data_IF_715421340594
#
_entry.id   IF_715421340594
#
_cell.length_a   1.000
_cell.length_b   1.000
_cell.length_c   1.000
_cell.angle_alpha   90.00
_cell.angle_beta   90.00
_cell.angle_gamma   90.00
#
_symmetry.space_group_name_H-M   'P 1'
#
loop_
_entity.id
_entity.type
_entity.pdbx_description
1 polymer ?
#
# COMPACT_ATOMS: atom_id res chain seq x y z
N UNK A 1 -13.84 -22.36 -4.66
CA UNK A 1 -13.51 -20.48 -4.93
C UNK A 1 -12.16 -20.76 -5.63
N UNK A 2 -11.78 -19.54 -6.07
CA UNK A 2 -10.61 -19.09 -6.89
C UNK A 2 -9.41 -19.51 -6.72
N UNK A 3 -9.15 -19.53 -5.48
CA UNK A 3 -7.68 -19.65 -4.80
C UNK A 3 -6.88 -17.77 -4.49
N UNK A 4 -5.85 -18.40 -4.08
CA UNK A 4 -4.77 -16.93 -4.15
C UNK A 4 -4.11 -16.54 -5.61
N UNK A 5 -4.19 -17.94 -6.38
CA UNK A 5 -3.43 -17.04 -8.01
C UNK A 5 -4.02 -16.36 -8.67
N UNK A 6 -4.97 -16.87 -8.60
CA UNK A 6 -5.98 -16.22 -9.46
C UNK A 6 -6.27 -15.03 -8.88
N UNK A 7 -6.66 -14.53 -7.54
CA UNK A 7 -6.82 -13.30 -6.56
C UNK A 7 -5.55 -12.82 -7.00
N UNK A 8 -4.17 -12.68 -7.22
CA UNK A 8 -3.13 -12.58 -7.50
C UNK A 8 -2.95 -11.68 -8.96
N UNK A 9 -3.56 -12.43 -10.21
CA UNK A 9 -3.70 -12.23 -11.20
C UNK A 9 -4.94 -10.97 -11.68
N UNK A 10 -5.80 -11.24 -10.41
CA UNK A 10 -6.60 -9.84 -10.71
C UNK A 10 -6.09 -8.80 -9.98
N UNK A 11 -5.62 -8.83 -8.86
CA UNK A 11 -4.90 -7.59 -8.57
C UNK A 11 -4.31 -6.82 -9.24
N UNK A 12 -3.13 -8.21 -9.54
CA UNK A 12 -2.22 -7.28 -11.04
C UNK A 12 -2.72 -6.76 -12.11
N UNK A 13 -3.71 -7.17 -12.76
CA UNK A 13 -4.54 -6.27 -13.99
C UNK A 13 -5.20 -5.14 -13.30
N UNK A 14 -5.75 -5.47 -12.14
CA UNK A 14 -6.20 -3.58 -11.34
C UNK A 14 -5.07 -2.55 -11.21
N UNK A 15 -3.74 -3.10 -10.77
CA UNK A 15 -2.68 -2.48 -10.75
C UNK A 15 -2.23 -1.71 -11.89
N UNK A 16 -2.19 -2.77 -12.63
CA UNK A 16 -2.05 -1.69 -14.16
C UNK A 16 -2.82 -1.38 -14.78
N UNK A 17 -4.59 -1.50 -14.60
CA UNK A 17 -5.31 -0.01 -15.10
C UNK A 17 -5.31 0.50 -14.66
N UNK A 18 -5.41 0.59 -12.87
CA UNK A 18 -5.20 2.36 -12.32
C UNK A 18 -3.71 3.04 -12.92
N UNK A 19 -2.72 2.25 -13.15
CA UNK A 19 -1.75 3.19 -13.16
C UNK A 19 -1.46 3.78 -14.51
N UNK A 20 -2.47 3.46 -15.12
CA UNK A 20 -2.70 3.93 -16.53
C UNK A 20 -3.86 5.25 -16.70
N UNK A 21 -4.73 5.45 -15.81
CA UNK A 21 -5.49 6.96 -15.69
C UNK A 21 -4.39 7.57 -15.51
N UNK A 22 -4.94 8.99 -16.48
CA UNK A 22 -4.07 10.19 -16.78
C UNK A 22 -4.76 11.25 -15.38
N UNK A 23 -6.13 11.10 -15.28
CA UNK A 23 -6.46 11.88 -14.18
C UNK A 23 -5.32 11.74 -12.41
N UNK A 24 -5.78 13.16 -11.84
CA UNK A 24 -5.17 12.58 -10.53
C UNK A 24 -6.05 11.94 -9.69
N UNK A 25 -5.57 11.04 -8.76
CA UNK A 25 -6.10 10.00 -8.05
C UNK A 25 -4.95 9.49 -6.70
N UNK A 26 -5.81 9.12 -5.86
CA UNK A 26 -5.36 8.77 -4.83
C UNK A 26 -5.63 6.60 -4.60
N UNK A 27 -4.73 6.32 -4.62
CA UNK A 27 -5.21 5.03 -5.06
C UNK A 27 -4.22 4.54 -3.30
N UNK A 28 -5.47 3.78 -2.33
CA UNK A 28 -5.55 3.16 -1.28
C UNK A 28 -5.42 1.65 -1.65
N UNK A 29 -3.81 1.11 -1.58
CA UNK A 29 -4.26 -0.45 -1.76
C UNK A 29 -3.89 -1.60 -0.39
N UNK A 30 -4.77 -2.50 -0.83
CA UNK A 30 -4.52 -3.83 -0.48
C UNK A 30 -3.09 -4.13 0.21
N UNK A 31 -3.23 -4.79 1.26
CA UNK A 31 -1.77 -5.07 2.41
C UNK A 31 -1.08 -6.27 1.09
N UNK A 32 -1.77 -6.71 0.26
CA UNK A 32 -1.24 -7.61 -0.59
C UNK A 32 -0.87 -7.02 -1.66
N UNK A 33 -1.21 -5.69 -1.69
CA UNK A 33 -0.33 -5.42 -3.25
C UNK A 33 1.49 -5.62 -3.36
N UNK A 34 1.66 -5.49 -2.71
CA UNK A 34 3.41 -5.59 -2.67
C UNK A 34 3.74 -7.88 -2.72
N UNK A 35 2.33 -8.87 -2.81
CA UNK A 35 2.93 -9.76 -2.67
C UNK A 35 2.70 -10.56 -4.17
N UNK A 36 3.23 -11.25 -4.42
CA UNK A 36 2.85 -12.47 -5.50
C UNK A 36 2.79 -13.75 -4.92
N UNK A 37 2.79 -15.07 -5.67
CA UNK A 37 2.79 -16.17 -4.90
C UNK A 37 4.23 -17.04 -6.04
N UNK A 38 4.83 -17.58 -5.15
CA UNK A 38 5.48 -18.71 -5.92
C UNK A 38 4.80 -19.93 -6.26
N UNK A 39 5.60 -20.49 -7.19
CA UNK A 39 4.59 -21.88 -7.75
C UNK A 39 4.09 -23.14 -6.67
N UNK A 40 4.89 -22.47 -5.27
CA UNK A 40 4.33 -24.05 -4.08
C UNK A 40 3.68 -22.63 -3.06
N UNK A 41 3.03 -21.72 -3.81
CA UNK A 41 1.90 -20.74 -3.23
C UNK A 41 2.21 -20.35 -1.96
N UNK A 42 3.55 -19.92 -2.08
CA UNK A 42 4.23 -18.97 -0.94
C UNK A 42 4.06 -17.40 -1.26
N UNK A 43 4.00 -16.86 -0.10
CA UNK A 43 4.49 -15.16 -0.65
C UNK A 43 5.86 -14.66 -1.23
N UNK A 44 6.33 -13.92 -2.60
CA UNK A 44 7.29 -13.45 -2.98
C UNK A 44 6.96 -11.69 -2.91
N UNK A 45 8.28 -11.61 -3.21
CA UNK A 45 7.96 -9.73 -3.41
C UNK A 45 7.11 -9.75 -5.13
N UNK A 46 6.48 -8.77 -5.17
CA UNK A 46 5.32 -8.28 -6.42
C UNK A 46 6.22 -7.02 -6.86
N UNK A 47 7.68 -7.53 -7.41
CA UNK A 47 7.87 -6.47 -8.46
C UNK A 47 7.40 -5.52 -9.46
N UNK A 48 6.29 -6.70 -10.68
CA UNK A 48 6.30 -6.36 -11.68
C UNK A 48 5.23 -4.90 -10.85
N UNK A 49 4.17 -5.33 -9.84
CA UNK A 49 3.44 -4.64 -9.29
C UNK A 49 4.17 -3.18 -8.89
N UNK A 50 4.79 -3.43 -8.46
CA UNK A 50 5.58 -1.85 -7.51
C UNK A 50 5.93 -1.19 -8.37
N UNK A 51 6.92 -2.01 -9.14
CA UNK A 51 7.26 -1.04 -10.68
C UNK A 51 6.22 -0.09 -11.18
N UNK A 52 5.33 -1.11 -11.73
CA UNK A 52 4.07 -0.45 -12.05
C UNK A 52 3.40 0.86 -11.47
N UNK A 53 3.76 0.72 -9.91
CA UNK A 53 2.93 1.76 -9.54
C UNK A 53 4.20 2.99 -8.88
N UNK A 54 5.33 2.50 -9.16
CA UNK A 54 6.42 3.62 -8.72
C UNK A 54 6.66 4.51 -9.95
N UNK A 55 6.22 4.07 -11.01
CA UNK A 55 6.51 4.55 -12.51
C UNK A 55 5.84 5.56 -12.79
N UNK A 56 4.68 6.33 -12.32
CA UNK A 56 4.29 7.10 -12.59
C UNK A 56 3.42 7.99 -11.82
N UNK A 57 3.81 7.73 -10.33
CA UNK A 57 3.44 7.56 -9.20
C UNK A 57 3.75 7.53 -8.17
N UNK A 58 3.99 8.63 -6.85
CA UNK A 58 4.46 8.85 -5.69
C UNK A 58 4.03 7.37 -4.24
N UNK A 59 4.86 6.32 -4.49
CA UNK A 59 4.08 5.65 -3.45
C UNK A 59 4.38 5.50 -1.87
N UNK A 60 3.88 6.02 -1.10
CA UNK A 60 3.88 5.94 0.20
C UNK A 60 3.25 4.82 0.92
N UNK A 61 4.23 4.57 2.67
CA UNK A 61 4.05 3.35 3.00
C UNK A 61 3.38 4.15 4.53
N UNK A 62 2.24 3.81 4.85
CA UNK A 62 1.88 4.71 6.50
C UNK A 62 2.33 3.59 7.08
N UNK A 63 2.88 3.78 7.92
CA UNK A 63 4.03 2.83 9.14
C UNK A 63 2.59 2.96 10.06
N UNK A 64 2.03 1.96 11.15
CA UNK A 64 1.51 1.86 12.07
C UNK A 64 2.03 0.57 13.52
N UNK A 65 1.22 1.23 14.09
CA UNK A 65 1.08 -0.19 15.69
C UNK A 65 0.81 -1.63 14.84
N UNK A 66 1.66 -3.03 14.89
CA UNK A 66 0.93 -3.91 14.62
C UNK A 66 -0.43 -4.17 15.50
N UNK A 67 0.07 -4.02 16.72
CA UNK A 67 -1.04 -4.71 17.72
C UNK A 67 -2.76 -3.56 17.40
N UNK A 68 -2.34 -1.95 17.56
CA UNK A 68 -3.41 -1.09 16.88
C UNK A 68 -3.99 -1.78 15.59
N UNK A 69 -3.59 -2.57 14.21
CA UNK A 69 -4.10 -2.41 13.40
C UNK A 69 -4.63 -3.91 13.44
N UNK A 70 -4.18 -4.80 14.58
CA UNK A 70 -4.79 -6.41 14.66
C UNK A 70 -5.75 -5.92 15.24
N UNK A 71 -5.81 -5.25 16.24
CA UNK A 71 -7.38 -4.45 16.94
C UNK A 71 -8.70 -3.88 16.06
N UNK A 72 -8.13 -3.24 14.90
CA UNK A 72 -8.73 -2.68 13.82
C UNK A 72 -9.15 -3.58 13.00
N UNK A 73 -8.91 -4.78 12.46
CA UNK A 73 -9.25 -5.65 12.06
C UNK A 73 -10.13 -6.88 12.52
N UNK A 74 -9.85 -6.92 13.77
CA UNK A 74 -10.91 -7.66 14.22
C UNK A 74 -11.82 -8.08 14.79
N UNK A 75 -12.72 -9.00 13.62
CA UNK A 75 -14.18 -9.34 13.63
C UNK A 75 -14.56 -8.30 11.98
N UNK A 76 -13.61 -8.29 11.56
CA UNK A 76 -14.08 -7.38 9.95
C UNK A 76 -14.52 -8.73 9.00
N UNK A 77 -15.69 -8.99 8.81
CA UNK A 77 -16.25 -10.09 8.14
C UNK A 77 -16.03 -10.20 6.58
N UNK A 78 -15.48 -8.65 5.96
CA UNK A 78 -15.05 -8.62 4.64
C UNK A 78 -13.60 -9.00 4.32
N UNK A 79 -13.12 -8.79 5.33
CA UNK A 79 -11.48 -9.53 5.20
C UNK A 79 -11.42 -10.55 4.22
N UNK A 80 -10.17 -11.13 3.50
CA UNK A 80 -10.10 -12.74 3.21
C UNK A 80 -9.10 -13.46 4.54
N UNK A 81 -9.71 -14.61 4.48
CA UNK A 81 -8.75 -15.45 5.65
C UNK A 81 -7.45 -15.31 5.01
N UNK A 82 -6.68 -14.68 5.66
CA UNK A 82 -5.42 -14.63 6.42
C UNK A 82 -4.63 -16.11 6.81
N UNK A 83 -4.89 -17.02 5.59
CA UNK A 83 -4.35 -18.58 6.62
C UNK A 83 -4.99 -18.67 7.76
N UNK A 84 -5.06 -19.82 8.51
CA UNK A 84 -5.03 -20.22 9.88
C UNK A 84 -3.69 -20.23 10.53
N UNK A 85 -2.81 -20.39 9.81
CA UNK A 85 -1.58 -20.70 10.56
C UNK A 85 -0.97 -19.56 10.48
N UNK A 86 -1.51 -18.33 9.81
CA UNK A 86 0.07 -17.48 10.13
C UNK A 86 -0.99 -15.98 10.95
N UNK A 87 -0.50 -15.46 12.37
CA UNK A 87 -1.26 -14.00 13.11
C UNK A 87 -0.69 -13.73 11.80
N UNK A 88 -1.65 -12.16 11.97
CA UNK A 88 -1.48 -10.87 11.37
C UNK A 88 -0.32 -10.10 11.76
N UNK A 89 0.70 -10.29 12.99
CA UNK A 89 1.74 -9.76 13.32
C UNK A 89 2.89 -10.75 12.27
N UNK A 90 2.90 -11.81 12.32
CA UNK A 90 3.83 -12.44 11.64
C UNK A 90 3.54 -11.76 9.83
N UNK A 91 2.56 -11.84 9.67
CA UNK A 91 2.37 -11.23 7.93
C UNK A 91 3.18 -9.70 8.16
N UNK A 92 2.63 -9.19 9.28
CA UNK A 92 3.02 -7.65 9.15
C UNK A 92 4.88 -7.43 9.36
N UNK A 93 5.06 -8.50 10.03
CA UNK A 93 6.75 -8.70 10.07
C UNK A 93 7.84 -9.48 8.68
N UNK A 94 6.90 -10.07 8.31
CA UNK A 94 7.34 -10.50 6.65
C UNK A 94 7.27 -9.97 6.09
N UNK A 95 6.08 -8.64 5.63
CA UNK A 95 5.86 -7.72 4.63
C UNK A 95 6.22 -6.45 4.84
N UNK A 96 7.09 -6.28 6.24
CA UNK A 96 7.10 -4.86 6.01
C UNK A 96 8.48 -4.20 5.51
N UNK A 97 9.65 -5.29 5.18
CA UNK A 97 10.94 -4.88 4.25
C UNK A 97 10.16 -4.74 2.75
N UNK A 98 9.02 -5.45 2.24
CA UNK A 98 8.55 -5.08 1.11
C UNK A 98 7.66 -3.96 0.98
N UNK A 99 7.20 -3.34 2.25
CA UNK A 99 6.28 -2.05 2.03
C UNK A 99 7.37 -0.99 1.68
N UNK A 100 8.63 -1.24 3.05
CA UNK A 100 9.99 -0.24 2.78
C UNK A 100 10.36 -0.30 1.50
N UNK A 101 10.71 -1.29 0.87
CA UNK A 101 11.29 -1.54 -0.33
C UNK A 101 10.47 -0.78 -1.50
N UNK A 102 9.16 -1.10 -1.62
CA UNK A 102 8.06 -0.15 -2.77
C UNK A 102 8.16 1.22 -2.30
N UNK A 103 7.84 1.93 -0.91
CA UNK A 103 7.91 3.06 -0.96
C UNK A 103 9.24 3.91 -1.59
N UNK A 104 8.62 5.51 -2.02
CA UNK A 104 9.13 6.17 -1.79
C UNK A 104 9.62 7.47 -0.73
N UNK A 105 8.71 6.86 0.18
CA UNK A 105 9.02 7.26 1.65
C UNK A 105 7.56 6.36 2.50
N UNK A 106 8.35 6.88 4.02
CA UNK A 106 7.80 6.00 4.92
C UNK A 106 6.98 7.24 5.91
N UNK A 107 5.96 7.35 6.09
CA UNK A 107 5.19 8.21 7.25
C UNK A 107 5.11 7.57 8.48
N UNK A 108 6.01 7.78 9.25
CA UNK A 108 5.46 6.63 11.04
C UNK A 108 4.18 7.67 11.27
N UNK A 109 3.19 7.02 11.26
CA UNK A 109 2.11 7.35 11.35
C UNK A 109 1.38 6.84 13.16
N UNK A 110 2.53 6.20 14.37
CA UNK A 110 1.98 5.72 15.01
C UNK A 110 1.41 6.42 16.21
N UNK A 111 1.52 7.63 15.93
CA UNK A 111 0.56 8.68 17.21
C UNK A 111 0.26 9.88 16.04
N UNK A 112 -0.13 9.16 15.08
CA UNK A 112 -0.71 10.59 14.15
C UNK A 112 -2.39 10.36 13.76
N UNK A 113 -3.03 11.59 14.36
CA UNK A 113 -4.57 11.40 13.85
C UNK A 113 -4.89 11.46 12.23
N UNK A 114 -5.89 10.95 11.94
CA UNK A 114 -6.33 11.04 10.62
C UNK A 114 -5.88 12.53 9.52
N UNK A 115 -6.27 13.55 10.24
CA UNK A 115 -6.12 14.93 9.78
C UNK A 115 -4.19 14.87 9.74
N UNK A 116 -3.62 14.58 10.71
CA UNK A 116 -2.22 14.76 10.13
C UNK A 116 -1.75 14.23 9.52
N UNK A 117 -1.83 12.76 9.65
CA UNK A 117 -1.36 11.97 8.08
C UNK A 117 -1.96 12.25 7.24
N UNK A 118 -2.96 13.25 6.78
CA UNK A 118 -3.21 13.44 5.24
C UNK A 118 -2.22 14.53 5.59
N UNK A 119 -2.19 15.89 6.00
CA UNK A 119 -1.33 16.72 6.00
C UNK A 119 -0.22 15.85 5.75
N UNK A 120 0.61 14.87 6.48
CA UNK A 120 2.15 14.23 5.98
C UNK A 120 1.97 13.89 4.79
N UNK A 121 1.02 12.92 3.91
CA UNK A 121 1.07 12.36 2.88
C UNK A 121 1.46 13.76 1.99
N UNK A 122 0.37 14.58 2.12
CA UNK A 122 0.66 15.98 1.37
C UNK A 122 1.68 16.74 1.40
N UNK A 123 2.33 16.80 2.73
CA UNK A 123 3.72 17.02 2.27
C UNK A 123 4.43 16.86 1.23
N UNK A 124 4.76 15.09 1.97
CA UNK A 124 5.55 14.23 0.99
C UNK A 124 5.34 14.09 -0.56
N UNK A 125 3.94 14.21 -1.21
CA UNK A 125 3.25 14.31 -2.38
C UNK A 125 4.02 15.96 -3.14
N UNK A 126 3.45 16.55 -2.59
CA UNK A 126 4.34 18.22 -3.15
C UNK A 126 5.71 17.94 -2.93
N UNK A 127 6.49 17.37 -2.51
CA UNK A 127 8.23 18.04 -2.06
C UNK A 127 8.51 16.21 -2.92
N UNK A 128 7.72 15.13 -3.42
CA UNK A 128 8.37 14.27 -4.33
C UNK A 128 8.01 14.76 -5.93
N UNK A 129 7.14 15.35 -6.13
CA UNK A 129 6.47 16.20 -7.58
C UNK A 129 6.88 17.27 -8.12
N UNK A 130 7.24 18.34 -6.73
CA UNK A 130 7.67 19.30 -7.08
C UNK A 130 6.41 20.51 -7.46
N UNK A 131 5.43 19.87 -7.64
CA UNK A 131 3.86 20.60 -7.60
C UNK A 131 3.35 21.76 -6.33
N UNK A 132 3.30 22.51 -6.59
CA UNK A 132 3.08 23.04 -5.22
C UNK A 132 1.44 22.95 -4.81
N UNK A 133 1.34 23.47 -3.68
CA UNK A 133 -0.40 23.08 -2.86
C UNK A 133 -0.72 24.55 -3.29
N UNK A 134 -2.25 24.04 -3.54
CA UNK A 134 -3.46 25.00 -3.67
C UNK A 134 -2.97 26.27 -2.77
N UNK A 135 -2.90 27.53 -3.17
CA UNK A 135 -2.56 28.69 -2.29
C UNK A 135 -1.53 29.02 -2.55
N UNK A 136 -0.62 28.51 -2.92
CA UNK A 136 0.92 28.92 -3.08
C UNK A 136 0.72 29.80 -3.54
N UNK A 137 1.87 31.18 -3.67
CA UNK A 137 2.08 32.22 -4.27
C UNK A 137 2.12 31.83 -5.86
N UNK A 138 3.40 30.70 -6.00
CA UNK A 138 3.83 30.64 -7.49
C UNK A 138 2.67 29.41 -8.12
N UNK A 139 1.84 29.15 -7.49
CA UNK A 139 0.94 27.71 -8.19
C UNK A 139 0.09 28.32 -9.10
N UNK A 140 -0.17 27.90 -9.87
CA UNK A 140 -0.66 28.41 -11.63
C UNK A 140 -2.66 27.90 -11.03
#
# INVERSE_FOLDING_TARGET
ARGWHEFREIETAVVHRVTQFTEWQLIDCGGGVVVDLDSEGQEIFSASKVEALRKDSVVLYLQRDVGFLEQKIRGDQNRPDLSEEKSFSQIMQRRDPWYREAAHDVIDARDLRKHQIAGAVLEKYYAATGILPPGHPDAN
#
